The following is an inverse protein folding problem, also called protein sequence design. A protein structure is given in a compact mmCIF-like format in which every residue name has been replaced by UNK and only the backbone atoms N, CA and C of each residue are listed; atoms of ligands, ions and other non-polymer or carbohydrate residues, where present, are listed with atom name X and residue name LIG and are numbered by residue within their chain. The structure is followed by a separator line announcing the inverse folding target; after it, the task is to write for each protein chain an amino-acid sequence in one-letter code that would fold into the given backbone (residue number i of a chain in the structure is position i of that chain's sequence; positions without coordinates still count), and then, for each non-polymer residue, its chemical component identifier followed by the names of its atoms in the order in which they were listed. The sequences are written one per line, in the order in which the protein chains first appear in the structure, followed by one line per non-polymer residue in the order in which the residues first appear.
data_IF_750160804477
#
_entry.id   IF_750160804477
#
_cell.length_a   1.000
_cell.length_b   1.000
_cell.length_c   1.000
_cell.angle_alpha   90.00
_cell.angle_beta   90.00
_cell.angle_gamma   90.00
#
_symmetry.space_group_name_H-M   'P 1'
#
loop_
_entity.id
_entity.type
_entity.pdbx_description
1 polymer ?
#
# COMPACT_ATOMS: atom_id res chain seq x y z
N UNK A 1 -11.61 -27.18 -2.48
CA UNK A 1 -10.09 -26.90 -2.87
C UNK A 1 -9.43 -25.82 -2.21
N UNK A 2 -8.60 -26.16 -1.02
CA UNK A 2 -7.67 -25.80 -0.59
C UNK A 2 -7.36 -24.73 -1.15
N UNK A 3 -7.39 -23.09 -0.51
CA UNK A 3 -6.81 -22.39 -1.23
C UNK A 3 -5.46 -21.76 -1.01
N UNK A 4 -4.21 -22.80 -1.66
CA UNK A 4 -3.02 -22.80 -1.01
C UNK A 4 -2.11 -20.82 -0.96
N UNK A 5 -2.74 -19.93 -0.24
CA UNK A 5 -2.58 -18.47 -0.17
C UNK A 5 -1.29 -19.00 0.24
N UNK A 6 -0.11 -18.47 -1.01
CA UNK A 6 1.03 -17.89 -0.34
C UNK A 6 0.47 -17.11 0.93
N UNK A 7 1.84 -16.94 1.78
CA UNK A 7 2.06 -15.83 3.54
C UNK A 7 2.03 -14.57 2.50
N UNK A 8 3.15 -14.67 1.82
CA UNK A 8 3.04 -13.29 0.90
C UNK A 8 2.01 -12.34 0.40
N UNK A 9 0.59 -13.25 -0.30
CA UNK A 9 -0.54 -12.60 0.07
C UNK A 9 -1.77 -12.48 0.86
N UNK A 10 -1.58 -13.64 2.05
CA UNK A 10 -1.92 -13.58 3.51
C UNK A 10 -1.77 -12.19 3.93
N UNK A 11 -0.61 -11.36 4.24
CA UNK A 11 0.32 -10.70 4.87
C UNK A 11 -0.08 -9.10 3.62
N UNK A 12 -0.69 -9.11 2.64
CA UNK A 12 -0.65 -7.79 1.90
C UNK A 12 -1.18 -6.98 2.71
N UNK A 13 -0.42 -5.44 3.11
CA UNK A 13 -0.91 -4.53 3.23
C UNK A 13 -2.16 -3.82 2.50
N UNK A 14 -3.52 -3.76 3.29
CA UNK A 14 -4.62 -3.37 2.55
C UNK A 14 -4.72 -1.53 2.32
N UNK A 15 -3.99 -1.14 3.49
CA UNK A 15 -4.10 0.31 3.64
C UNK A 15 -2.69 1.17 3.80
N UNK A 16 -2.05 2.34 3.73
CA UNK A 16 -0.90 2.77 3.90
C UNK A 16 -0.49 2.99 5.18
N UNK A 17 -1.36 2.91 6.28
CA UNK A 17 -0.99 2.54 7.55
C UNK A 17 -0.13 1.19 7.42
N UNK A 18 -0.86 0.35 7.41
CA UNK A 18 -0.48 -1.12 7.63
C UNK A 18 0.87 -1.39 6.75
N UNK A 19 1.95 -0.57 5.73
CA UNK A 19 3.03 -0.35 5.77
C UNK A 19 4.16 -0.62 6.24
N UNK A 20 4.89 -1.57 6.51
CA UNK A 20 5.82 -1.58 7.95
C UNK A 20 6.63 -1.24 7.13
N UNK A 21 7.78 0.21 7.89
CA UNK A 21 8.79 0.55 7.28
C UNK A 21 9.08 2.01 6.37
N UNK A 22 7.99 2.26 5.63
CA UNK A 22 7.78 3.56 5.08
C UNK A 22 6.91 4.45 5.36
N UNK A 23 6.99 4.62 6.44
CA UNK A 23 6.36 6.41 6.56
C UNK A 23 6.90 7.74 5.89
N UNK A 24 7.65 7.89 4.96
CA UNK A 24 8.18 8.81 4.52
C UNK A 24 7.01 9.13 2.93
N UNK A 25 7.70 7.70 2.45
CA UNK A 25 6.94 7.34 0.67
C UNK A 25 5.02 7.39 1.02
N UNK A 26 5.03 7.00 1.98
CA UNK A 26 2.95 6.39 2.21
C UNK A 26 2.33 7.62 2.10
N UNK A 27 3.82 8.74 3.44
CA UNK A 27 2.68 9.94 3.50
C UNK A 27 2.74 10.83 2.18
N UNK A 28 4.15 11.23 1.56
CA UNK A 28 4.05 11.84 0.01
C UNK A 28 3.07 10.95 -0.76
N UNK A 29 2.85 9.52 -1.08
CA UNK A 29 1.61 9.30 -1.80
C UNK A 29 0.13 9.69 -1.21
N UNK A 30 0.06 8.98 -0.19
CA UNK A 30 -1.70 9.85 0.83
C UNK A 30 -1.51 11.70 0.14
N UNK A 31 -1.03 12.43 0.39
CA UNK A 31 -0.53 13.90 0.38
C UNK A 31 -0.93 14.15 -1.19
N UNK A 32 -0.27 13.40 -2.17
CA UNK A 32 -0.31 13.56 -3.74
C UNK A 32 -2.00 12.89 -3.98
N UNK A 33 -2.33 11.88 -3.75
CA UNK A 33 -3.65 11.64 -4.00
C UNK A 33 -4.80 12.40 -3.45
N UNK A 34 -4.81 13.00 -2.33
CA UNK A 34 -5.12 13.89 -1.68
C UNK A 34 -5.57 15.32 -2.57
N UNK A 35 -4.67 15.81 -2.68
CA UNK A 35 -4.37 16.80 -3.90
C UNK A 35 -4.51 16.61 -5.23
N UNK A 36 -5.27 15.44 -5.64
CA UNK A 36 -5.16 15.34 -7.15
C UNK A 36 -4.09 15.00 -7.95
N UNK A 37 -2.84 15.01 -7.29
CA UNK A 37 -1.24 15.01 -7.95
C UNK A 37 -0.72 13.47 -8.13
N UNK A 38 -2.03 12.76 -8.87
CA UNK A 38 -1.81 11.59 -9.40
C UNK A 38 -0.34 11.83 -10.59
N UNK A 39 0.49 11.01 -10.19
CA UNK A 39 1.46 11.11 -11.25
C UNK A 39 0.71 9.92 -12.48
N UNK A 40 1.29 10.49 -13.67
CA UNK A 40 0.87 10.42 -14.69
C UNK A 40 2.26 9.16 -15.47
N UNK A 41 1.86 7.91 -15.39
CA UNK A 41 2.28 7.17 -16.37
C UNK A 41 3.05 7.12 -17.50
#
# INVERSE_FOLDING_TARGET
MENFIVSARKYRPATFETVVGQLHITGTLKNAIKNNQLAQA
#
